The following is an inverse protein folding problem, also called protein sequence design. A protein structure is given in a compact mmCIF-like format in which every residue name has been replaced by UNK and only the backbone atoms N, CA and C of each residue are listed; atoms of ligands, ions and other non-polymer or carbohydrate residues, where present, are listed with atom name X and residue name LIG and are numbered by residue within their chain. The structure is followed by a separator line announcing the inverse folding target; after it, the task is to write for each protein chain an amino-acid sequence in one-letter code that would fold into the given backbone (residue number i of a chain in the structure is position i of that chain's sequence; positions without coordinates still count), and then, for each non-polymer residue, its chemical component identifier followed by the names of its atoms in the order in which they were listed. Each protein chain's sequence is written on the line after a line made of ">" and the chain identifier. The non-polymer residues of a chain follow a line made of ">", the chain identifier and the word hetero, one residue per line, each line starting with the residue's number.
data_IF_130979343159
#
_entry.id   IF_130979343159
#
_cell.length_a   1.000
_cell.length_b   1.000
_cell.length_c   1.000
_cell.angle_alpha   90.00
_cell.angle_beta   90.00
_cell.angle_gamma   90.00
#
_symmetry.space_group_name_H-M   'P 1'
#
loop_
_entity.id
_entity.type
_entity.pdbx_description
1 polymer ?
#
# COMPACT_ATOMS: atom_id res chain seq x y z
N UNK A 1 10.20 -9.77 17.41
CA UNK A 1 9.49 -9.35 15.64
C UNK A 1 10.21 -11.20 14.90
N UNK A 2 9.81 -11.91 15.46
CA UNK A 2 10.09 -13.22 14.97
C UNK A 2 8.37 -14.40 14.80
N UNK A 3 7.60 -13.49 15.85
CA UNK A 3 6.46 -14.23 15.53
C UNK A 3 4.85 -13.77 15.06
N UNK A 4 5.02 -12.75 14.20
CA UNK A 4 4.29 -12.63 13.20
C UNK A 4 4.19 -13.33 11.86
N UNK A 5 5.20 -13.78 11.92
CA UNK A 5 5.56 -14.61 10.04
C UNK A 5 4.87 -16.11 10.00
N UNK A 6 4.59 -16.39 11.29
CA UNK A 6 3.89 -17.84 11.45
C UNK A 6 3.05 -18.37 11.72
N UNK A 7 2.28 -16.66 12.61
CA UNK A 7 0.85 -17.60 13.28
C UNK A 7 -0.34 -16.32 12.82
N UNK A 8 -0.27 -15.71 11.49
CA UNK A 8 -1.13 -14.85 10.69
C UNK A 8 -1.60 -15.18 9.59
N UNK A 9 -1.23 -16.45 8.92
CA UNK A 9 -1.50 -16.64 7.42
C UNK A 9 -3.03 -18.00 7.41
N UNK A 10 -3.08 -18.08 7.85
CA UNK A 10 -4.61 -19.07 7.74
C UNK A 10 -5.88 -18.51 7.49
N UNK A 11 -5.85 -17.38 6.82
CA UNK A 11 -7.12 -17.01 6.42
C UNK A 11 -6.69 -15.16 5.35
N UNK A 12 -5.65 -15.55 4.77
CA UNK A 12 -4.99 -14.83 3.69
C UNK A 12 -5.83 -14.88 2.08
N UNK A 13 -7.11 -14.29 1.12
CA UNK A 13 -6.86 -14.23 -0.13
C UNK A 13 -6.30 -14.84 -1.30
N UNK A 14 -6.97 -15.77 -1.77
CA UNK A 14 -6.01 -16.50 -2.48
C UNK A 14 -5.09 -15.35 -3.48
N UNK A 15 -6.02 -14.14 -4.03
CA UNK A 15 -4.93 -13.34 -5.11
C UNK A 15 -4.13 -12.48 -4.09
N UNK A 16 -3.64 -12.75 -2.52
CA UNK A 16 -2.60 -12.32 -1.86
C UNK A 16 -1.05 -13.68 -1.78
N UNK A 17 -1.83 -14.56 -2.25
CA UNK A 17 -0.51 -15.92 -1.94
C UNK A 17 -0.26 -16.62 -3.66
N UNK A 18 -0.92 -16.70 -4.35
CA UNK A 18 -0.49 -16.59 -5.85
C UNK A 18 -0.11 -15.81 -6.63
N UNK A 19 0.37 -16.36 -7.78
CA UNK A 19 0.97 -15.04 -8.91
C UNK A 19 -0.37 -15.32 -9.86
N UNK A 20 -0.65 -16.37 -10.05
CA UNK A 20 -1.76 -16.85 -10.89
C UNK A 20 -2.87 -17.34 -10.54
N UNK A 21 -4.29 -17.02 -10.99
CA UNK A 21 -5.61 -17.34 -10.47
C UNK A 21 -6.16 -18.18 -11.65
N UNK A 22 -6.18 -19.35 -10.67
CA UNK A 22 -6.98 -20.66 -11.54
C UNK A 22 -8.40 -20.79 -10.93
N UNK A 23 -9.37 -20.25 -12.03
CA UNK A 23 -10.85 -20.65 -11.38
C UNK A 23 -11.27 -21.77 -11.33
N UNK A 24 -10.74 -23.09 -11.15
CA UNK A 24 -11.17 -24.32 -10.69
C UNK A 24 -10.23 -24.94 -9.14
N UNK A 25 -9.16 -23.77 -8.94
CA UNK A 25 -8.32 -24.15 -7.85
C UNK A 25 -9.31 -23.07 -6.99
N UNK A 26 -9.90 -23.42 -6.06
CA UNK A 26 -10.47 -22.97 -4.85
C UNK A 26 -9.78 -22.36 -3.88
N UNK A 27 -8.58 -23.89 -3.48
CA UNK A 27 -7.99 -23.23 -2.24
C UNK A 27 -6.63 -24.34 -2.35
N UNK A 28 -5.78 -23.29 -1.73
CA UNK A 28 -4.31 -23.40 -2.05
C UNK A 28 -3.48 -23.45 -0.38
N UNK A 29 -2.52 -24.63 -0.12
CA UNK A 29 -2.26 -24.61 0.84
C UNK A 29 -1.32 -23.53 1.22
N UNK A 30 -0.89 -23.39 2.18
CA UNK A 30 0.03 -22.05 2.16
C UNK A 30 1.51 -22.24 1.96
N UNK A 31 1.84 -23.64 2.13
CA UNK A 31 3.21 -24.24 1.62
C UNK A 31 2.95 -24.62 0.35
N UNK A 32 2.17 -24.42 -0.51
CA UNK A 32 2.31 -24.68 -2.17
C UNK A 32 1.83 -23.19 -2.73
N UNK A 33 1.85 -22.20 -2.15
CA UNK A 33 1.49 -20.30 -1.86
C UNK A 33 2.92 -20.21 -3.16
N UNK A 34 2.87 -19.73 -3.96
CA UNK A 34 4.42 -19.25 -5.07
C UNK A 34 4.57 -17.88 -4.80
N UNK A 35 3.63 -17.18 -3.98
CA UNK A 35 3.81 -15.48 -3.83
C UNK A 35 3.91 -15.10 -2.00
N UNK A 36 4.53 -16.24 -1.33
CA UNK A 36 4.67 -15.57 -0.55
C UNK A 36 6.35 -15.50 -0.06
N UNK A 37 6.27 -14.11 0.56
CA UNK A 37 8.08 -13.10 0.61
C UNK A 37 8.82 -13.92 1.32
N UNK A 38 9.73 -14.35 1.46
CA UNK A 38 10.75 -14.34 2.21
C UNK A 38 11.72 -13.73 2.59
N UNK A 39 12.12 -13.27 3.91
CA UNK A 39 12.71 -12.01 4.41
C UNK A 39 13.71 -11.54 3.75
N UNK A 40 14.24 -12.21 2.89
CA UNK A 40 15.45 -11.40 1.98
C UNK A 40 14.66 -10.53 0.61
N UNK A 41 13.31 -11.38 0.23
CA UNK A 41 12.70 -10.83 -0.79
C UNK A 41 12.31 -9.36 0.29
N UNK A 42 11.62 -9.69 1.06
CA UNK A 42 11.02 -8.60 1.86
C UNK A 42 11.96 -7.27 1.45
N UNK A 43 13.15 -7.36 2.70
CA UNK A 43 13.86 -6.42 2.72
C UNK A 43 14.11 -5.78 1.30
N UNK A 44 14.72 -6.86 0.50
CA UNK A 44 15.47 -6.16 -1.05
C UNK A 44 14.37 -5.37 -1.62
N UNK A 45 12.67 -5.47 -1.68
CA UNK A 45 11.73 -4.70 -2.01
C UNK A 45 11.58 -3.15 -1.33
N UNK A 46 11.64 -4.02 0.39
CA UNK A 46 11.20 -2.30 0.78
C UNK A 46 12.36 -1.17 0.58
N UNK A 47 13.95 -1.88 0.70
CA UNK A 47 14.94 -0.61 -0.38
C UNK A 47 15.37 -0.61 -1.20
N UNK A 48 14.62 -1.22 -2.17
CA UNK A 48 14.29 -0.53 -3.72
C UNK A 48 13.62 0.01 -4.17
N UNK A 49 11.94 0.36 -2.90
CA UNK A 49 11.06 0.91 -3.20
C UNK A 49 11.37 2.27 -2.58
N UNK A 50 12.18 2.38 -1.52
CA UNK A 50 12.34 2.90 -0.66
C UNK A 50 11.49 3.60 0.27
N UNK A 51 10.45 2.59 1.00
CA UNK A 51 9.77 2.53 1.96
C UNK A 51 10.25 3.19 3.06
N UNK A 52 11.40 3.38 3.49
CA UNK A 52 12.11 4.27 4.58
C UNK A 52 12.18 5.65 3.84
N UNK A 53 12.13 6.10 3.04
CA UNK A 53 12.32 7.76 2.13
C UNK A 53 10.87 7.77 2.15
N UNK A 54 9.78 7.28 2.31
CA UNK A 54 8.23 7.69 2.37
C UNK A 54 7.65 8.56 3.12
N UNK A 55 7.83 9.73 2.78
CA UNK A 55 7.30 10.55 3.69
C UNK A 55 5.70 11.22 3.24
N UNK A 56 4.88 11.19 4.03
CA UNK A 56 3.48 11.54 3.55
C UNK A 56 3.62 13.24 3.86
N UNK A 57 3.44 13.47 2.53
CA UNK A 57 3.09 15.23 2.11
C UNK A 57 2.27 16.52 3.91
N UNK A 58 1.85 17.39 3.33
CA UNK A 58 0.88 17.97 3.82
C UNK A 58 -0.89 17.31 3.42
N UNK A 59 -1.66 17.33 4.18
CA UNK A 59 -2.65 16.61 3.76
C UNK A 59 -3.81 18.10 3.83
N UNK A 60 -4.54 18.13 3.08
CA UNK A 60 -5.50 19.19 2.60
C UNK A 60 -6.84 18.75 2.71
N UNK A 61 -7.45 19.21 3.69
CA UNK A 61 -9.07 18.62 4.37
C UNK A 61 -10.10 19.88 3.68
N UNK A 62 -10.95 19.76 2.36
CA UNK A 62 -11.42 20.54 2.45
C UNK A 62 -13.14 20.33 1.78
N UNK A 63 -14.10 21.01 2.75
CA UNK A 63 -15.04 20.65 2.48
C UNK A 63 -15.53 20.57 1.07
N UNK A 64 -15.87 19.70 0.37
CA UNK A 64 -16.74 20.43 -0.94
C UNK A 64 -18.19 20.03 -1.13
N UNK A 65 -19.13 20.18 -0.07
CA UNK A 65 -20.63 19.92 0.40
C UNK A 65 -21.15 20.85 -0.99
N UNK A 66 -20.51 22.31 -1.43
CA UNK A 66 -20.84 23.06 -2.43
C UNK A 66 -20.06 23.57 -2.74
N UNK A 67 -19.00 23.02 -4.20
CA UNK A 67 -18.47 23.43 -4.67
C UNK A 67 -18.01 25.05 -4.69
N UNK A 68 -19.31 25.48 -5.03
CA UNK A 68 -19.39 27.36 -5.14
C UNK A 68 -18.49 28.03 -3.52
N UNK A 69 -18.64 27.36 -2.91
CA UNK A 69 -17.78 28.01 -1.51
C UNK A 69 -16.57 28.11 -1.07
N UNK A 70 -15.95 26.55 -2.20
CA UNK A 70 -14.48 26.52 -1.79
C UNK A 70 -13.79 27.75 -2.43
N UNK A 71 -12.64 28.43 -1.68
CA UNK A 71 -11.53 29.24 -2.19
C UNK A 71 -10.71 28.76 -2.75
N UNK A 72 -10.66 28.61 -4.14
CA UNK A 72 -9.63 27.76 -5.11
C UNK A 72 -8.78 28.48 -5.18
N UNK A 73 -8.54 29.52 -5.02
CA UNK A 73 -7.23 30.43 -5.24
C UNK A 73 -6.60 30.07 -3.64
N UNK A 74 -6.94 30.73 -2.90
CA UNK A 74 -6.09 30.28 -1.60
C UNK A 74 -5.40 28.98 -1.41
N UNK A 75 -6.27 27.81 -1.97
CA UNK A 75 -6.06 26.46 -1.69
C UNK A 75 -4.54 26.10 -2.96
N UNK A 76 -5.17 26.41 -3.87
CA UNK A 76 -3.99 26.56 -4.99
C UNK A 76 -2.77 26.83 -4.70
N UNK A 77 -2.59 28.71 -4.04
CA UNK A 77 -1.02 29.28 -3.91
C UNK A 77 -0.85 28.30 -2.59
N UNK A 78 -1.46 27.84 -1.82
CA UNK A 78 -0.86 26.98 -0.97
C UNK A 78 -0.50 25.88 -1.09
N UNK A 79 -0.91 25.08 -1.93
CA UNK A 79 -0.67 23.63 -2.61
C UNK A 79 0.78 23.85 -3.44
N UNK A 80 1.28 24.87 -4.36
CA UNK A 80 2.12 25.66 -4.97
C UNK A 80 3.26 26.05 -4.33
N UNK A 81 3.53 26.22 -2.81
CA UNK A 81 3.68 26.85 -1.71
C UNK A 81 4.80 25.40 -1.36
N UNK A 82 4.16 24.06 -1.48
CA UNK A 82 4.52 22.91 -0.90
C UNK A 82 5.45 22.01 -2.00
N UNK A 83 5.16 22.51 -3.54
CA UNK A 83 5.95 21.71 -4.45
C UNK A 83 7.29 22.65 -4.23
N UNK A 84 8.59 22.15 -3.70
CA UNK A 84 10.00 22.07 -3.85
C UNK A 84 10.24 21.94 -5.27
N UNK A 85 10.86 22.86 -6.38
CA UNK A 85 11.03 22.41 -7.67
C UNK A 85 12.35 22.22 -7.08
#
# INVERSE_FOLDING_TARGET
>A
MYALFAYGFTNRHLDHIVKEYYKDKTTIKNNEADNLLNYNEFIHRCKTRGYEKFALGKLYEIDVTYYSNVNYPSLIAEVKKQIVI
#
